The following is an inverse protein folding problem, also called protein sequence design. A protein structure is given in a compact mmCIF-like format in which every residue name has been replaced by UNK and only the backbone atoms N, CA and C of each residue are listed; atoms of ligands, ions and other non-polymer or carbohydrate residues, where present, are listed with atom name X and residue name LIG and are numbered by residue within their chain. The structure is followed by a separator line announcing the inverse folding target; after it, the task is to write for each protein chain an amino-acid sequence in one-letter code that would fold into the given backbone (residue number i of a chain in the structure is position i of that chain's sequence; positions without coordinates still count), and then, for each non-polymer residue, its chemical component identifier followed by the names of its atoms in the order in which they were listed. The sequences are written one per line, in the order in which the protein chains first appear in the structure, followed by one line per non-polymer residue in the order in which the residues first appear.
data_IF_706053032119
#
_entry.id   IF_706053032119
#
_cell.length_a   1.000
_cell.length_b   1.000
_cell.length_c   1.000
_cell.angle_alpha   90.00
_cell.angle_beta   90.00
_cell.angle_gamma   90.00
#
_symmetry.space_group_name_H-M   'P 1'
#
loop_
_entity.id
_entity.type
_entity.pdbx_description
1 polymer ?
#
# COMPACT_ATOMS: atom_id res chain seq x y z
N UNK A 1 -21.83 -2.11 -10.54
CA UNK A 1 -20.38 -2.39 -10.00
C UNK A 1 -20.66 -1.67 -8.90
N UNK A 2 -20.57 -2.53 -7.67
CA UNK A 2 -20.25 -2.55 -6.17
C UNK A 2 -19.22 -1.38 -6.35
N UNK A 3 -18.99 0.02 -5.92
CA UNK A 3 -17.65 0.92 -5.52
C UNK A 3 -17.02 0.70 -4.53
N UNK A 4 -15.64 -0.23 -4.50
CA UNK A 4 -14.92 -0.51 -2.83
C UNK A 4 -14.87 1.23 -2.15
N UNK A 5 -14.92 1.63 -3.12
CA UNK A 5 -14.58 3.36 -2.80
C UNK A 5 -15.38 3.89 -2.71
N UNK A 6 -16.63 3.52 -2.13
CA UNK A 6 -17.84 5.03 -1.71
C UNK A 6 -17.67 5.53 -0.44
N UNK A 7 -17.25 6.45 -0.51
CA UNK A 7 -16.72 7.17 1.24
C UNK A 7 -15.55 6.87 1.65
N UNK A 8 -14.46 6.38 0.88
CA UNK A 8 -13.03 5.86 1.07
C UNK A 8 -12.20 7.21 1.33
N UNK A 9 -12.26 8.12 0.55
CA UNK A 9 -11.72 8.45 -0.03
C UNK A 9 -11.32 10.04 1.49
N UNK A 10 -12.14 10.31 1.79
CA UNK A 10 -12.61 10.51 3.48
C UNK A 10 -12.04 10.24 4.26
N UNK A 11 -11.99 8.74 4.42
CA UNK A 11 -12.26 7.87 5.76
C UNK A 11 -10.38 7.31 5.47
N UNK A 12 -9.67 7.64 3.98
CA UNK A 12 -8.50 7.54 3.96
C UNK A 12 -7.54 8.43 5.15
N UNK A 13 -7.73 9.57 4.68
CA UNK A 13 -7.66 10.90 5.13
C UNK A 13 -7.53 10.39 6.86
N UNK A 14 -8.91 10.32 7.09
CA UNK A 14 -9.15 10.04 8.54
C UNK A 14 -7.97 8.65 8.86
N UNK A 15 -8.05 7.75 8.34
CA UNK A 15 -7.31 6.77 8.74
C UNK A 15 -5.96 6.90 8.77
N UNK A 16 -5.41 7.56 7.95
CA UNK A 16 -3.85 7.89 8.09
C UNK A 16 -3.57 8.65 9.03
N UNK A 17 -4.28 9.41 9.68
CA UNK A 17 -3.68 10.09 10.78
C UNK A 17 -3.75 9.14 11.88
N UNK A 18 -4.70 8.24 12.19
CA UNK A 18 -4.96 7.12 13.23
C UNK A 18 -3.45 7.05 13.55
N UNK A 19 -3.36 6.38 15.11
CA UNK A 19 -2.09 5.60 15.50
C UNK A 19 -1.83 4.73 14.73
N UNK A 20 -2.71 3.24 14.35
CA UNK A 20 -2.10 2.22 14.24
C UNK A 20 -1.70 2.38 12.86
N UNK A 21 -2.22 3.37 11.86
CA UNK A 21 -1.41 3.27 10.23
C UNK A 21 -0.28 4.08 10.42
N UNK A 22 -0.31 5.32 11.91
CA UNK A 22 1.52 5.42 11.45
C UNK A 22 1.75 4.80 12.21
N UNK A 23 1.83 3.51 13.27
CA UNK A 23 3.01 2.62 13.14
C UNK A 23 3.12 1.58 12.27
N UNK A 24 2.03 1.09 11.50
CA UNK A 24 2.68 0.40 10.57
C UNK A 24 3.56 0.88 9.75
N UNK A 25 3.30 2.82 9.12
CA UNK A 25 4.00 3.09 8.43
C UNK A 25 5.67 2.96 8.94
N UNK A 26 5.93 3.86 10.39
CA UNK A 26 7.05 3.44 10.86
C UNK A 26 7.65 2.30 10.65
N UNK A 27 6.93 1.16 11.32
CA UNK A 27 7.60 0.24 10.94
C UNK A 27 7.78 -1.15 9.45
N UNK A 28 6.76 -0.22 8.64
CA UNK A 28 7.56 -0.53 7.45
C UNK A 28 8.40 0.04 6.43
N UNK A 29 8.64 1.23 7.13
CA UNK A 29 9.63 2.21 6.63
C UNK A 29 11.29 1.95 7.20
N UNK A 30 10.73 2.22 8.19
CA UNK A 30 12.26 1.90 9.71
C UNK A 30 12.33 0.76 10.03
N UNK A 31 11.93 -0.14 10.40
CA UNK A 31 12.64 -1.17 11.19
C UNK A 31 13.80 -2.17 10.52
N UNK A 32 13.73 -2.17 9.70
CA UNK A 32 14.21 -2.75 8.56
C UNK A 32 16.11 -2.52 9.24
N UNK A 33 16.23 -1.44 8.80
CA UNK A 33 17.30 -0.89 9.09
C UNK A 33 17.91 -0.42 10.24
N UNK A 34 17.02 -1.19 11.59
CA UNK A 34 16.98 -1.01 12.75
C UNK A 34 16.74 -2.47 13.65
N UNK A 35 17.01 -3.52 12.29
CA UNK A 35 16.89 -5.09 13.34
C UNK A 35 16.01 -5.64 13.41
N UNK A 36 14.22 -4.91 13.18
CA UNK A 36 13.11 -5.12 12.55
C UNK A 36 12.47 -5.05 13.98
N UNK A 37 13.07 -4.17 15.36
CA UNK A 37 12.48 -4.33 16.57
C UNK A 37 12.74 -2.58 17.03
N UNK A 38 11.36 -2.56 18.04
CA UNK A 38 11.82 -1.22 18.21
C UNK A 38 11.74 -1.08 19.79
N UNK A 39 12.31 -0.28 20.62
CA UNK A 39 11.44 -0.20 22.17
C UNK A 39 10.48 0.55 21.93
N UNK A 40 9.59 0.04 23.62
CA UNK A 40 8.26 0.79 23.65
C UNK A 40 8.36 2.09 23.37
N UNK A 41 9.39 2.38 24.35
CA UNK A 41 9.10 4.31 24.34
C UNK A 41 9.84 4.81 22.78
N UNK A 42 11.10 4.18 22.10
CA UNK A 42 10.85 4.88 20.91
C UNK A 42 9.60 4.92 20.11
N UNK A 43 8.77 3.85 20.32
CA UNK A 43 7.72 3.79 19.24
C UNK A 43 6.98 5.29 19.70
N UNK A 44 6.51 5.18 20.67
CA UNK A 44 5.83 6.17 21.46
C UNK A 44 5.93 7.59 21.68
N UNK A 45 7.66 7.75 21.45
CA UNK A 45 7.98 9.11 21.01
C UNK A 45 7.83 9.33 19.81
N UNK A 46 8.15 8.71 18.62
CA UNK A 46 8.19 8.40 17.56
C UNK A 46 6.72 9.03 16.85
N UNK A 47 5.66 8.19 18.11
CA UNK A 47 4.10 8.89 17.45
C UNK A 47 3.99 10.24 18.26
N UNK A 48 4.30 10.45 19.07
CA UNK A 48 3.83 11.64 19.71
C UNK A 48 4.93 12.84 19.08
N UNK A 49 5.49 12.49 18.02
CA UNK A 49 6.22 13.50 17.10
C UNK A 49 5.38 13.49 15.95
N UNK A 50 4.39 12.75 15.66
CA UNK A 50 3.42 12.91 14.85
C UNK A 50 2.51 13.24 15.49
N UNK A 51 2.05 13.81 16.25
CA UNK A 51 0.96 14.57 17.00
C UNK A 51 0.25 13.62 17.54
N UNK A 52 0.57 12.38 17.75
CA UNK A 52 -0.48 11.26 18.55
C UNK A 52 -0.33 11.15 19.73
N UNK A 53 -1.03 11.12 20.89
CA UNK A 53 -1.09 11.33 22.04
C UNK A 53 -0.20 9.98 22.73
N UNK A 54 0.01 9.83 24.05
CA UNK A 54 0.88 8.74 24.30
C UNK A 54 0.07 7.83 24.39
N UNK A 55 -0.77 8.20 25.27
CA UNK A 55 -1.90 7.02 25.58
C UNK A 55 -2.67 6.28 24.35
N UNK A 56 -2.75 7.19 23.22
CA UNK A 56 -3.46 6.57 22.19
C UNK A 56 -2.05 5.55 21.17
N UNK A 57 -1.04 6.19 21.73
CA UNK A 57 0.29 4.83 20.87
C UNK A 57 0.56 3.46 21.78
N UNK A 58 0.42 3.75 23.06
CA UNK A 58 -0.17 2.58 24.18
C UNK A 58 -1.09 1.46 23.45
N UNK A 59 -1.93 2.47 23.52
CA UNK A 59 -3.01 1.10 23.19
C UNK A 59 -2.99 1.06 21.56
N UNK A 60 -2.83 1.85 21.07
CA UNK A 60 -2.44 0.76 19.22
C UNK A 60 -1.70 -0.36 19.66
N UNK A 61 -0.69 -0.20 20.57
CA UNK A 61 0.70 -1.17 20.32
C UNK A 61 0.06 -2.42 21.21
N UNK A 62 -0.53 -2.33 21.89
CA UNK A 62 -1.35 -3.31 22.98
C UNK A 62 -2.01 -4.03 22.10
N UNK A 63 -3.36 -3.09 20.98
CA UNK A 63 -4.03 -3.64 19.81
C UNK A 63 -3.14 -4.46 19.03
N UNK A 64 -1.91 -4.26 18.76
CA UNK A 64 -1.11 -4.88 17.56
C UNK A 64 -0.68 -6.19 18.37
N UNK A 65 -0.23 -6.03 19.91
CA UNK A 65 0.26 -7.15 20.33
C UNK A 65 -0.64 -8.05 20.88
N UNK A 66 -2.07 -7.80 21.11
CA UNK A 66 -3.36 -8.92 20.97
C UNK A 66 -3.32 -9.67 19.72
N UNK A 67 -3.12 -8.43 18.66
CA UNK A 67 -4.01 -9.47 17.76
C UNK A 67 -2.10 -9.98 16.95
N UNK A 68 -1.39 -10.41 17.56
CA UNK A 68 -0.01 -10.93 17.06
C UNK A 68 0.74 -10.98 15.57
N UNK A 69 0.77 -9.26 15.78
CA UNK A 69 0.75 -8.79 14.52
C UNK A 69 2.12 -8.05 15.20
N UNK A 70 2.43 -7.67 16.14
CA UNK A 70 3.42 -7.28 16.99
C UNK A 70 3.91 -8.59 17.80
N UNK A 71 5.33 -8.67 18.05
CA UNK A 71 5.92 -9.48 19.31
C UNK A 71 6.52 -9.19 20.06
N UNK A 72 6.42 -8.91 21.27
CA UNK A 72 6.99 -8.49 22.38
C UNK A 72 8.23 -9.09 22.41
N UNK A 73 9.58 -8.55 22.45
CA UNK A 73 11.10 -8.64 22.47
C UNK A 73 11.65 -7.75 23.65
N UNK A 74 12.51 -8.57 24.17
CA UNK A 74 13.60 -7.77 25.31
C UNK A 74 14.91 -7.89 24.27
N UNK A 75 15.37 -6.61 24.50
CA UNK A 75 16.89 -6.54 24.08
C UNK A 75 17.39 -5.55 24.27
N UNK A 76 18.74 -6.18 24.75
CA UNK A 76 19.98 -5.33 25.87
C UNK A 76 19.03 -4.78 26.97
N UNK A 77 18.42 -5.85 27.75
CA UNK A 77 17.52 -5.76 28.50
C UNK A 77 16.29 -4.36 28.58
N UNK A 78 16.29 -3.99 27.66
CA UNK A 78 14.80 -3.01 26.94
C UNK A 78 13.75 -4.10 26.31
N UNK A 79 12.81 -3.48 26.90
CA UNK A 79 11.26 -4.06 26.20
C UNK A 79 10.89 -3.14 24.81
N UNK A 80 10.97 -4.05 24.06
CA UNK A 80 9.81 -3.77 22.96
C UNK A 80 9.35 -4.67 22.30
N UNK A 81 8.95 -4.21 20.56
CA UNK A 81 8.10 -5.11 20.12
C UNK A 81 9.26 -5.41 18.52
N UNK A 82 9.17 -6.70 18.01
CA UNK A 82 9.52 -6.59 16.69
C UNK A 82 8.39 -7.03 16.04
N UNK A 83 8.20 -6.83 14.40
CA UNK A 83 7.14 -7.31 13.52
C UNK A 83 6.84 -8.63 13.86
N UNK A 84 5.51 -8.95 13.51
CA UNK A 84 5.27 -10.54 13.30
C UNK A 84 6.04 -11.23 11.93
N UNK A 85 6.51 -12.75 11.74
CA UNK A 85 7.21 -13.16 10.00
C UNK A 85 6.04 -13.22 9.52
N UNK A 86 4.89 -13.01 9.43
CA UNK A 86 3.61 -12.34 8.80
C UNK A 86 3.66 -11.30 8.43
N UNK A 87 3.91 -10.56 9.44
CA UNK A 87 3.72 -8.68 9.00
C UNK A 87 5.19 -8.60 8.28
N UNK A 88 6.22 -9.49 8.68
CA UNK A 88 6.94 -9.03 7.82
C UNK A 88 7.39 -9.18 6.22
N UNK A 89 6.68 -10.75 5.71
CA UNK A 89 5.86 -10.86 4.84
C UNK A 89 5.04 -9.59 4.25
N UNK A 90 4.41 -10.13 4.54
CA UNK A 90 3.18 -8.21 4.26
C UNK A 90 3.92 -6.82 3.40
N UNK A 91 4.78 -6.82 4.28
CA UNK A 91 5.83 -5.46 3.93
C UNK A 91 6.79 -5.63 2.68
N UNK A 92 7.46 -6.78 2.83
CA UNK A 92 7.96 -7.23 1.82
C UNK A 92 7.25 -7.50 0.13
N UNK A 93 6.32 -7.62 0.69
CA UNK A 93 5.46 -7.52 -0.76
C UNK A 93 4.97 -6.36 -1.20
N UNK A 94 4.38 -5.83 0.16
CA UNK A 94 4.13 -4.37 -0.24
C UNK A 94 4.90 -3.12 -0.98
N UNK A 95 6.06 -3.25 -0.30
CA UNK A 95 7.08 -2.16 0.00
C UNK A 95 7.87 -1.66 -1.92
N UNK A 96 7.33 -2.90 -2.21
CA UNK A 96 7.56 -2.86 -4.02
C UNK A 96 6.24 -2.03 -4.52
N UNK A 97 5.27 -1.96 -4.03
CA UNK A 97 4.19 -1.43 -4.36
C UNK A 97 4.37 0.16 -4.48
N UNK A 98 4.27 0.42 -3.00
CA UNK A 98 4.35 1.23 -2.74
C UNK A 98 5.95 2.36 -2.68
N UNK A 99 7.15 1.83 -2.99
CA UNK A 99 7.94 2.47 -3.00
C UNK A 99 8.95 2.42 -4.41
N UNK A 100 8.44 1.27 -5.12
CA UNK A 100 9.19 1.42 -6.63
C UNK A 100 8.36 2.49 -7.56
N UNK A 101 9.39 3.14 -8.13
CA UNK A 101 8.83 4.01 -9.64
C UNK A 101 8.67 3.02 -10.41
N UNK A 102 7.23 3.11 -10.62
CA UNK A 102 6.21 2.53 -11.92
C UNK A 102 6.24 3.52 -12.74
N UNK A 103 7.28 3.14 -14.07
CA UNK A 103 6.46 4.26 -15.24
C UNK A 103 5.56 3.22 -15.33
N UNK A 104 4.43 3.90 -16.45
CA UNK A 104 3.37 3.28 -17.21
C UNK A 104 3.82 2.12 -17.45
N UNK A 105 2.99 0.74 -17.87
CA UNK A 105 3.74 -0.24 -18.16
C UNK A 105 3.36 -0.31 -19.63
N UNK A 106 4.53 -0.85 -20.66
CA UNK A 106 3.63 -0.99 -21.99
C UNK A 106 2.17 -2.14 -22.26
N UNK A 107 1.67 -2.29 -22.81
CA UNK A 107 0.10 -2.82 -22.93
C UNK A 107 0.96 -4.02 -23.17
N UNK A 108 1.30 -5.00 -22.67
CA UNK A 108 1.71 -6.25 -23.27
C UNK A 108 0.41 -7.47 -23.05
N UNK A 109 -0.36 -6.59 -23.30
CA UNK A 109 -1.87 -7.74 -23.05
C UNK A 109 -2.22 -8.24 -21.80
N UNK A 110 -2.96 -8.73 -22.02
CA UNK A 110 -3.95 -9.53 -20.23
C UNK A 110 -3.95 -10.73 -19.80
N UNK A 111 -3.61 -11.05 -18.21
CA UNK A 111 -3.84 -12.51 -18.16
C UNK A 111 -5.18 -12.25 -17.30
N UNK A 112 -5.61 -13.90 -17.82
CA UNK A 112 -7.11 -13.86 -17.64
C UNK A 112 -7.22 -15.04 -16.20
N UNK A 113 -7.48 -15.22 -15.54
CA UNK A 113 -7.85 -16.18 -14.49
C UNK A 113 -8.89 -16.94 -14.30
N UNK A 114 -9.55 -18.18 -14.52
CA UNK A 114 -10.53 -18.88 -14.40
C UNK A 114 -10.34 -19.87 -13.34
N UNK A 115 -11.54 -19.88 -12.31
CA UNK A 115 -11.51 -20.70 -11.47
C UNK A 115 -12.84 -21.02 -10.71
N UNK A 116 -12.91 -22.49 -10.74
CA UNK A 116 -14.47 -23.30 -10.57
C UNK A 116 -13.64 -23.69 -8.80
N UNK A 117 -13.83 -22.87 -7.88
CA UNK A 117 -13.51 -23.88 -6.43
C UNK A 117 -15.34 -24.05 -5.97
N UNK A 118 -15.14 -25.70 -5.92
CA UNK A 118 -16.58 -26.00 -5.63
C UNK A 118 -16.87 -25.63 -3.81
N UNK A 119 -18.63 -25.86 -3.30
CA UNK A 119 -18.78 -25.04 -2.56
C UNK A 119 -18.43 -25.54 -1.20
N UNK A 120 -18.33 -26.85 -0.90
CA UNK A 120 -17.73 -26.95 0.18
C UNK A 120 -16.73 -26.12 0.56
N UNK A 121 -15.81 -25.66 -0.14
CA UNK A 121 -14.62 -24.93 -0.23
C UNK A 121 -14.57 -23.10 -0.14
N UNK A 122 -16.09 -23.03 0.23
CA UNK A 122 -16.25 -21.35 -0.15
C UNK A 122 -15.11 -20.65 0.85
N UNK A 123 -14.80 -20.61 1.81
CA UNK A 123 -14.42 -19.94 2.74
C UNK A 123 -13.12 -19.82 1.69
N UNK A 124 -11.98 -20.16 0.98
CA UNK A 124 -10.68 -20.74 0.22
C UNK A 124 -11.48 -19.51 -1.35
N UNK A 125 -12.79 -19.59 -1.69
CA UNK A 125 -12.88 -18.95 -3.30
C UNK A 125 -13.19 -17.32 -1.92
N UNK A 126 -13.55 -16.86 -1.16
CA UNK A 126 -13.82 -15.70 -0.79
C UNK A 126 -12.17 -15.21 -0.49
N UNK A 127 -11.37 -16.16 0.12
CA UNK A 127 -10.44 -15.66 0.37
C UNK A 127 -9.62 -15.32 -1.33
N UNK A 128 -9.54 -16.05 -2.04
CA UNK A 128 -8.97 -15.94 -3.39
C UNK A 128 -9.67 -14.75 -4.24
N UNK A 129 -10.77 -14.65 -3.64
CA UNK A 129 -11.32 -13.15 -4.78
C UNK A 129 -11.28 -12.02 -3.71
N UNK A 130 -10.86 -11.68 -2.66
CA UNK A 130 -10.10 -11.02 -1.56
C UNK A 130 -8.80 -10.80 -2.17
N UNK A 131 -7.79 -11.45 -2.26
CA UNK A 131 -6.73 -11.75 -2.29
C UNK A 131 -5.98 -10.83 -4.01
N UNK A 132 -7.47 -11.72 -4.76
CA UNK A 132 -6.85 -11.17 -6.13
C UNK A 132 -7.27 -9.37 -6.46
N UNK A 133 -8.24 -9.19 -6.01
CA UNK A 133 -8.39 -7.33 -5.68
C UNK A 133 -7.37 -6.87 -5.22
N UNK A 134 -6.96 -7.57 -4.16
CA UNK A 134 -5.72 -6.83 -3.45
C UNK A 134 -4.38 -6.97 -4.48
N UNK A 135 -4.04 -7.72 -5.47
CA UNK A 135 -3.01 -7.56 -6.06
C UNK A 135 -3.11 -7.16 -7.72
N UNK A 136 -4.79 -6.72 -7.94
CA UNK A 136 -5.12 -5.76 -8.89
C UNK A 136 -5.74 -6.13 -9.79
N UNK A 137 -6.37 -7.50 -9.80
CA UNK A 137 -7.64 -8.02 -10.36
C UNK A 137 -8.63 -7.38 -10.35
N UNK A 138 -9.47 -7.33 -11.49
CA UNK A 138 -11.02 -7.11 -11.92
C UNK A 138 -11.72 -8.16 -12.26
N UNK A 139 -12.80 -8.84 -11.69
CA UNK A 139 -13.96 -9.53 -12.07
C UNK A 139 -14.34 -9.48 -13.21
N UNK A 140 -14.40 -9.64 -14.32
CA UNK A 140 -14.96 -9.48 -15.67
C UNK A 140 -16.56 -10.38 -15.52
N UNK A 141 -16.75 -11.15 -15.03
CA UNK A 141 -17.83 -11.98 -14.79
C UNK A 141 -17.95 -13.35 -14.03
N UNK A 142 -18.44 -13.64 -13.09
CA UNK A 142 -18.75 -14.84 -12.80
C UNK A 142 -17.05 -15.68 -11.44
N UNK A 143 -16.18 -16.37 -12.38
CA UNK A 143 -15.19 -17.27 -11.91
C UNK A 143 -13.99 -16.42 -12.41
N UNK A 144 -14.45 -15.81 -13.90
CA UNK A 144 -13.32 -14.88 -14.85
C UNK A 144 -12.73 -13.51 -14.37
N UNK A 145 -11.64 -13.29 -13.99
CA UNK A 145 -10.93 -12.62 -13.78
C UNK A 145 -10.06 -11.85 -14.34
N UNK A 146 -9.57 -10.74 -14.44
CA UNK A 146 -8.33 -10.02 -15.14
C UNK A 146 -8.21 -8.92 -14.96
N UNK A 147 -6.18 -9.04 -15.37
CA UNK A 147 -5.46 -8.08 -15.01
C UNK A 147 -4.57 -7.72 -15.66
N UNK A 148 -3.80 -6.84 -15.95
CA UNK A 148 -2.19 -6.66 -16.80
C UNK A 148 -1.36 -7.99 -16.90
N UNK A 149 -0.71 -8.21 -18.03
CA UNK A 149 -0.20 -9.38 -17.66
C UNK A 149 1.25 -9.22 -16.81
N UNK A 150 1.71 -8.55 -16.20
CA UNK A 150 2.90 -8.05 -15.44
C UNK A 150 2.22 -8.45 -14.03
N UNK A 151 1.00 -8.87 -13.58
CA UNK A 151 0.62 -9.37 -12.90
C UNK A 151 0.83 -10.82 -12.56
N UNK A 152 1.11 -11.67 -13.70
CA UNK A 152 0.84 -12.68 -13.76
C UNK A 152 1.34 -13.94 -13.03
N UNK A 153 2.92 -13.73 -12.18
CA UNK A 153 3.70 -14.24 -11.24
C UNK A 153 3.08 -14.40 -10.02
N UNK A 154 2.20 -12.83 -9.81
CA UNK A 154 1.11 -12.63 -8.59
C UNK A 154 0.14 -13.87 -8.32
N UNK A 155 -0.99 -13.81 -9.68
CA UNK A 155 -1.66 -14.60 -9.69
C UNK A 155 -1.32 -16.15 -9.07
N UNK A 156 -0.48 -16.78 -10.07
CA UNK A 156 0.29 -17.89 -10.08
C UNK A 156 0.87 -18.33 -8.03
N UNK A 157 1.50 -17.11 -7.75
CA UNK A 157 1.56 -17.50 -6.17
C UNK A 157 0.99 -17.78 -5.60
N UNK A 158 -0.08 -16.43 -5.53
CA UNK A 158 -1.77 -16.74 -5.36
C UNK A 158 -2.07 -17.65 -5.19
N UNK A 159 -2.43 -18.81 -6.19
CA UNK A 159 -3.32 -19.79 -6.41
C UNK A 159 -2.24 -21.40 -5.53
N UNK A 160 -0.59 -20.99 -5.43
CA UNK A 160 0.23 -22.11 -4.74
C UNK A 160 -0.24 -21.60 -3.19
N UNK A 161 0.01 -20.27 -2.87
CA UNK A 161 0.26 -20.01 -1.33
C UNK A 161 -1.64 -20.39 -0.87
N UNK A 162 -2.64 -20.54 -1.71
CA UNK A 162 -3.86 -21.11 -1.38
C UNK A 162 -4.20 -22.64 -1.18
N UNK A 163 -3.10 -23.54 -2.20
CA UNK A 163 -3.15 -24.84 -2.71
C UNK A 163 -4.19 -24.99 -3.43
N UNK A 164 -4.65 -24.31 -4.86
CA UNK A 164 -5.89 -24.47 -5.36
C UNK A 164 -5.60 -24.56 -6.89
N UNK A 165 -4.65 -24.66 -6.96
CA UNK A 165 -3.81 -24.94 -8.61
C UNK A 165 -4.65 -25.98 -9.28
N UNK A 166 -5.27 -26.78 -9.26
CA UNK A 166 -5.93 -27.93 -9.71
C UNK A 166 -7.37 -27.09 -9.97
N UNK A 167 -7.88 -26.17 -9.18
CA UNK A 167 -9.24 -25.35 -9.16
C UNK A 167 -8.99 -24.30 -10.56
N UNK A 168 -8.01 -23.67 -10.73
CA UNK A 168 -7.17 -22.43 -11.68
C UNK A 168 -6.97 -22.31 -12.69
N UNK A 169 -7.15 -21.74 -13.94
CA UNK A 169 -6.47 -22.05 -14.99
C UNK A 169 -6.23 -20.65 -15.33
N UNK A 170 -5.49 -20.16 -16.14
CA UNK A 170 -4.35 -18.92 -15.97
C UNK A 170 -3.97 -18.74 -17.50
N UNK A 171 -4.57 -17.79 -18.17
CA UNK A 171 -4.59 -17.75 -19.90
C UNK A 171 -3.64 -16.38 -19.95
N UNK A 172 -3.02 -16.17 -21.01
CA UNK A 172 -2.63 -15.22 -21.53
C UNK A 172 -3.26 -14.39 -22.57
N UNK A 173 -4.35 -13.33 -22.69
CA UNK A 173 -5.20 -12.75 -23.71
C UNK A 173 -5.08 -11.28 -24.33
N UNK A 174 -5.76 -11.01 -24.88
CA UNK A 174 -6.53 -9.53 -25.88
C UNK A 174 -7.89 -9.62 -25.77
N UNK A 175 -7.84 -8.70 -25.47
CA UNK A 175 -9.07 -7.90 -25.82
C UNK A 175 -9.69 -7.68 -26.98
N UNK A 176 -10.76 -8.59 -27.46
CA UNK A 176 -10.73 -8.46 -29.13
C UNK A 176 -11.84 -7.73 -29.66
N UNK A 177 -13.23 -7.63 -29.02
CA UNK A 177 -14.42 -6.96 -29.63
C UNK A 177 -15.22 -6.38 -28.44
N UNK A 178 -16.85 -6.10 -29.20
CA UNK A 178 -17.50 -5.34 -28.12
C UNK A 178 -17.27 -4.07 -27.87
N UNK A 179 -16.35 -3.47 -28.09
CA UNK A 179 -16.10 -2.35 -27.51
C UNK A 179 -14.48 -1.86 -27.54
N UNK A 180 -14.21 -0.19 -27.04
CA UNK A 180 -12.96 -0.37 -26.87
C UNK A 180 -12.36 -0.72 -26.01
N UNK A 181 -10.82 -1.38 -25.74
CA UNK A 181 -10.18 -1.84 -24.88
C UNK A 181 -10.60 -0.73 -23.63
N UNK A 182 -10.25 0.53 -23.51
CA UNK A 182 -10.54 1.38 -22.52
C UNK A 182 -11.66 1.59 -21.57
N UNK A 183 -12.70 1.53 -22.89
CA UNK A 183 -14.08 1.30 -22.33
C UNK A 183 -14.66 0.40 -21.71
N UNK A 184 -13.62 -1.07 -22.12
CA UNK A 184 -14.11 -2.05 -20.79
C UNK A 184 -13.16 -1.98 -19.36
N UNK A 185 -12.25 -1.66 -19.76
CA UNK A 185 -11.55 -0.77 -18.78
C UNK A 185 -11.56 -0.87 -17.53
N UNK A 186 -12.33 0.36 -17.94
CA UNK A 186 -13.59 1.14 -16.99
C UNK A 186 -14.61 0.53 -16.47
N UNK A 187 -14.76 -0.44 -17.68
CA UNK A 187 -15.84 -1.76 -16.77
C UNK A 187 -15.74 -2.39 -15.70
N UNK A 188 -14.21 -2.44 -15.35
CA UNK A 188 -14.33 -3.60 -14.97
C UNK A 188 -13.21 -3.33 -13.57
N UNK A 189 -12.84 -1.87 -13.59
CA UNK A 189 -12.10 -1.41 -12.61
C UNK A 189 -12.63 0.20 -12.24
N UNK A 190 -12.90 0.41 -11.00
CA UNK A 190 -13.24 1.68 -10.48
C UNK A 190 -12.49 2.62 -10.79
N UNK A 191 -12.11 2.96 -11.68
CA UNK A 191 -11.05 4.14 -12.26
C UNK A 191 -11.37 5.17 -11.58
N UNK A 192 -12.89 5.97 -11.40
CA UNK A 192 -13.07 7.54 -10.52
C UNK A 192 -12.69 6.84 -9.00
N UNK A 193 -13.06 5.81 -8.64
CA UNK A 193 -12.45 5.76 -6.84
C UNK A 193 -11.11 5.91 -6.89
N UNK A 194 -10.68 5.22 -7.85
CA UNK A 194 -8.65 5.11 -7.74
C UNK A 194 -8.56 6.55 -7.87
N UNK A 195 -9.15 7.20 -8.76
CA UNK A 195 -8.76 8.55 -9.30
C UNK A 195 -9.06 9.97 -8.18
N UNK A 196 -10.18 9.70 -7.28
CA UNK A 196 -10.18 10.42 -6.01
C UNK A 196 -9.60 10.06 -5.07
N UNK A 197 -8.67 8.71 -4.74
CA UNK A 197 -7.40 8.35 -3.97
C UNK A 197 -6.51 9.41 -3.96
N UNK A 198 -6.15 9.21 -5.36
CA UNK A 198 -4.92 10.42 -5.63
C UNK A 198 -5.12 11.36 -5.92
N UNK A 199 -6.29 11.94 -6.03
CA UNK A 199 -6.64 13.41 -5.97
C UNK A 199 -6.49 13.50 -4.02
N UNK A 200 -7.17 12.82 -3.24
CA UNK A 200 -6.89 13.45 -2.00
C UNK A 200 -5.67 13.20 -1.37
N UNK A 201 -4.68 12.31 -1.98
CA UNK A 201 -3.19 11.69 -1.71
C UNK A 201 -2.87 13.99 -2.23
N UNK A 202 -3.05 14.43 -2.89
CA UNK A 202 -2.74 15.40 -4.10
C UNK A 202 -2.89 16.63 -3.34
N UNK A 203 -4.50 16.49 -2.72
CA UNK A 203 -4.70 17.44 -1.87
C UNK A 203 -3.85 17.70 -0.42
N UNK A 204 -3.63 16.68 0.43
CA UNK A 204 -2.90 16.21 1.63
C UNK A 204 -0.78 16.85 1.28
N UNK A 205 -1.13 16.03 0.48
CA UNK A 205 0.46 16.57 0.28
C UNK A 205 0.80 18.35 -0.33
N UNK A 206 0.25 18.70 -0.84
CA UNK A 206 0.77 20.11 -1.49
C UNK A 206 1.10 21.16 -0.54
N UNK A 207 0.93 21.01 0.45
CA UNK A 207 1.64 22.40 1.63
C UNK A 207 2.75 21.47 2.21
N UNK A 208 3.09 20.68 2.24
CA UNK A 208 4.30 19.45 2.65
C UNK A 208 5.32 19.79 1.20
N UNK A 209 4.84 19.85 0.18
CA UNK A 209 5.82 20.13 -1.20
C UNK A 209 6.27 21.36 -1.20
N UNK A 210 5.25 22.51 -0.93
CA UNK A 210 5.50 23.57 -1.20
C UNK A 210 6.17 24.46 -0.07
N UNK A 211 6.43 23.75 1.06
CA UNK A 211 6.87 24.25 2.23
C UNK A 211 8.72 23.94 1.78
N UNK A 212 8.63 22.58 1.12
CA UNK A 212 10.21 21.61 0.82
C UNK A 212 10.76 22.26 -0.11
N UNK A 213 9.54 22.82 -1.67
CA UNK A 213 10.35 23.18 -2.29
C UNK A 213 10.96 24.05 -2.23
N UNK A 214 10.91 24.78 -1.53
CA UNK A 214 11.57 26.72 -1.05
C UNK A 214 12.60 26.55 -0.41
N UNK A 215 12.60 25.29 0.50
CA UNK A 215 13.89 25.16 1.26
C UNK A 215 15.12 25.06 0.86
N UNK A 216 16.53 25.64 0.79
CA UNK A 216 17.61 25.22 0.19
C UNK A 216 18.20 24.76 1.41
N UNK A 217 18.94 24.01 1.32
CA UNK A 217 20.64 22.60 2.20
C UNK A 217 19.82 21.96 2.93
N UNK A 218 20.53 21.11 3.63
CA UNK A 218 19.95 20.04 4.58
C UNK A 218 18.89 19.71 5.58
N UNK A 219 17.86 18.92 5.08
CA UNK A 219 16.71 18.95 5.85
C UNK A 219 17.12 18.73 7.13
N UNK A 220 16.11 19.41 8.10
CA UNK A 220 16.39 18.91 9.57
C UNK A 220 15.59 17.84 10.10
N UNK A 221 16.06 16.93 10.40
CA UNK A 221 15.50 15.51 10.44
C UNK A 221 14.85 15.03 11.17
N UNK A 222 14.37 15.76 12.20
CA UNK A 222 13.08 16.11 12.98
C UNK A 222 11.93 16.32 12.13
N UNK A 223 11.78 17.43 11.86
CA UNK A 223 10.45 18.04 10.64
C UNK A 223 10.58 16.74 9.38
N UNK A 224 11.39 16.06 8.71
CA UNK A 224 11.77 15.78 8.01
C UNK A 224 11.02 14.09 8.09
N UNK A 225 11.36 13.57 9.00
CA UNK A 225 10.97 12.62 9.83
C UNK A 225 9.25 12.69 9.90
N UNK A 226 9.13 13.60 10.51
CA UNK A 226 7.25 14.00 10.56
C UNK A 226 6.72 14.27 9.41
N UNK A 227 6.78 15.06 8.18
CA UNK A 227 6.55 15.20 7.11
C UNK A 227 6.97 13.95 6.13
N UNK A 228 7.65 13.55 5.97
CA UNK A 228 7.91 12.06 5.35
C UNK A 228 7.00 11.09 5.68
N UNK A 229 6.50 10.71 7.10
CA UNK A 229 5.85 9.84 7.49
C UNK A 229 4.25 9.64 7.74
N UNK A 230 4.20 11.03 7.12
CA UNK A 230 2.32 11.68 6.80
C UNK A 230 2.14 11.62 5.52
N UNK A 231 3.15 12.41 4.88
CA UNK A 231 3.41 11.79 3.54
C UNK A 231 2.81 10.10 3.21
N UNK A 232 3.68 9.52 3.30
CA UNK A 232 3.83 8.53 2.75
C UNK A 232 2.97 7.25 3.78
N UNK A 233 2.53 7.78 4.99
CA UNK A 233 1.18 6.98 5.62
C UNK A 233 -0.10 7.01 4.60
N UNK A 234 -0.28 8.59 4.49
CA UNK A 234 -1.19 8.57 3.32
C UNK A 234 -0.90 8.32 1.88
N UNK A 235 0.12 8.39 0.76
CA UNK A 235 0.44 7.73 0.13
C UNK A 235 -0.06 6.10 -0.45
N UNK A 236 0.79 5.31 0.90
CA UNK A 236 0.66 4.01 0.84
C UNK A 236 -0.72 3.09 0.14
N UNK A 237 -1.51 4.10 0.20
CA UNK A 237 -2.83 3.29 0.30
C UNK A 237 -3.09 3.60 -1.40
N UNK A 238 -2.78 4.20 -1.90
CA UNK A 238 -3.00 4.70 -3.42
C UNK A 238 -2.48 3.19 -4.20
N UNK A 239 -1.29 3.47 -4.36
CA UNK A 239 -0.53 1.94 -4.74
C UNK A 239 -1.38 0.57 -4.65
N UNK A 240 -2.01 0.15 -3.46
CA UNK A 240 -2.42 -0.88 -3.26
C UNK A 240 -4.03 -1.04 -3.85
N UNK A 241 -4.80 0.02 -4.30
CA UNK A 241 -5.74 0.12 -5.20
C UNK A 241 -5.27 0.33 -7.07
N UNK A 242 -4.64 0.59 -7.25
CA UNK A 242 -4.18 1.16 -8.50
C UNK A 242 -3.58 -0.38 -9.00
N UNK A 243 -4.54 -1.23 -10.15
CA UNK A 243 -3.68 -2.22 -10.75
C UNK A 243 -2.46 -1.84 -11.72
N UNK A 244 -1.74 -0.49 -11.78
CA UNK A 244 -0.92 -0.42 -12.52
C UNK A 244 -1.08 -0.81 -14.07
N UNK A 245 -2.69 -0.05 -14.46
CA UNK A 245 -2.85 -0.59 -16.02
C UNK A 245 -1.94 0.25 -16.87
N UNK A 246 -1.29 -0.23 -18.09
CA UNK A 246 -0.95 0.94 -19.21
C UNK A 246 -1.78 2.48 -19.58
N UNK A 247 -0.71 3.26 -20.16
CA UNK A 247 -1.54 5.09 -20.20
C UNK A 247 -2.41 5.06 -20.77
N UNK A 248 -2.49 4.22 -22.01
CA UNK A 248 -3.84 4.45 -22.71
C UNK A 248 -5.32 3.77 -22.96
N UNK A 249 -5.34 2.65 -21.45
CA UNK A 249 -6.45 2.71 -20.62
C UNK A 249 -6.80 3.37 -19.64
N UNK A 250 -5.98 4.85 -19.38
CA UNK A 250 -6.29 5.38 -18.48
C UNK A 250 -7.10 6.98 -19.21
N UNK A 251 -8.12 7.80 -18.22
CA UNK A 251 -8.39 8.90 -18.81
C UNK A 251 -7.38 9.80 -18.97
N UNK A 252 -7.90 10.77 -19.57
CA UNK A 252 -6.61 11.34 -19.95
C UNK A 252 -6.05 12.89 -18.99
N UNK A 253 -6.75 12.74 -17.93
CA UNK A 253 -6.58 13.06 -16.60
C UNK A 253 -6.30 12.88 -15.67
N UNK A 254 -6.19 11.42 -15.85
CA UNK A 254 -5.66 10.65 -14.69
C UNK A 254 -4.56 10.70 -13.60
N UNK A 255 -5.35 11.24 -12.14
CA UNK A 255 -4.57 12.12 -11.13
C UNK A 255 -3.45 11.01 -10.56
N UNK A 256 -3.12 9.96 -11.17
CA UNK A 256 -2.25 9.07 -10.14
C UNK A 256 -0.75 9.76 -11.00
N UNK A 257 -0.59 9.99 -11.93
CA UNK A 257 0.85 10.25 -12.75
C UNK A 257 1.51 11.52 -12.05
N UNK A 258 0.97 12.95 -11.88
CA UNK A 258 0.94 13.64 -11.19
C UNK A 258 1.22 13.15 -9.26
N UNK A 259 0.21 12.68 -8.49
CA UNK A 259 0.56 12.06 -7.36
C UNK A 259 1.92 11.40 -7.32
N UNK A 260 1.86 10.36 -8.38
CA UNK A 260 3.45 9.15 -7.91
C UNK A 260 4.19 10.30 -8.39
N UNK A 261 4.45 11.45 -8.96
CA UNK A 261 5.58 12.45 -9.09
C UNK A 261 6.17 13.40 -8.00
N UNK A 262 4.48 13.66 -7.40
CA UNK A 262 4.32 14.61 -5.90
C UNK A 262 4.87 13.43 -4.91
N UNK A 263 4.63 12.60 -4.40
CA UNK A 263 5.06 11.69 -3.70
C UNK A 263 6.72 11.04 -3.59
N UNK A 264 7.44 11.14 -4.91
CA UNK A 264 8.54 10.57 -5.25
C UNK A 264 9.85 12.33 -5.03
N UNK A 265 9.49 13.28 -5.40
CA UNK A 265 10.02 14.58 -5.12
C UNK A 265 9.93 14.43 -3.60
N UNK A 266 8.89 14.08 -2.80
CA UNK A 266 9.04 14.11 -1.39
C UNK A 266 10.00 13.13 -0.84
N UNK A 267 9.70 11.82 -1.36
CA UNK A 267 10.71 10.90 -1.12
C UNK A 267 12.06 10.73 -0.80
N UNK A 268 12.72 11.13 -2.32
CA UNK A 268 13.99 11.63 -2.20
C UNK A 268 14.53 12.66 -1.14
N UNK A 269 13.94 13.31 -1.26
CA UNK A 269 14.37 14.55 -0.40
C UNK A 269 14.42 14.48 1.15
N UNK A 270 13.08 13.48 1.53
CA UNK A 270 13.14 13.37 2.89
C UNK A 270 13.32 12.07 3.65
N UNK A 271 13.32 10.87 2.65
CA UNK A 271 13.82 9.67 3.00
C UNK A 271 14.99 9.63 4.02
N UNK A 272 16.38 10.03 3.52
CA UNK A 272 17.19 9.46 4.12
C UNK A 272 17.03 10.78 5.08
N UNK A 273 17.16 11.60 5.69
CA UNK A 273 16.76 12.82 6.95
C UNK A 273 16.23 12.05 7.82
N UNK A 274 14.46 11.66 7.48
CA UNK A 274 13.99 11.09 7.66
C UNK A 274 14.04 9.54 9.00
N UNK A 275 15.13 8.51 8.10
CA UNK A 275 15.74 7.36 8.31
C UNK A 275 16.70 8.19 9.64
N UNK A 276 17.45 8.61 9.46
CA UNK A 276 18.74 9.29 10.29
C UNK A 276 18.09 9.57 11.75
N UNK A 277 16.60 10.94 11.60
CA UNK A 277 16.17 10.89 12.76
C UNK A 277 15.52 9.81 13.88
N UNK A 278 14.74 8.51 13.16
CA UNK A 278 14.40 7.50 13.96
C UNK A 278 16.04 6.91 14.21
N UNK A 279 17.09 6.39 13.62
CA UNK A 279 18.07 5.99 14.26
C UNK A 279 18.77 6.53 15.53
N UNK A 280 18.66 8.12 15.03
CA UNK A 280 19.43 8.49 16.06
C UNK A 280 18.08 8.48 17.82
N UNK A 281 17.30 8.40 17.57
CA UNK A 281 16.39 8.61 19.22
C UNK A 281 15.86 7.12 18.91
N UNK A 282 16.68 6.01 18.47
CA UNK A 282 16.60 4.85 18.85
C UNK A 282 17.85 3.80 19.13
N UNK A 283 18.68 4.89 19.22
CA UNK A 283 20.20 4.16 19.88
C UNK A 283 19.97 4.22 21.14
#
# INVERSE_FOLDING_TARGET
MVSIFTGEARDLVDRSARPQSLIITIYGAYSRNHGGWFSANSIIQLCTELDVQEDAARSALARFKRRGILISKKQNGVIGYSTSPEMRKTFDQGDNRVLQRREAPINQGWILVAFSIPENLRAVRYQLRSRLIRIGFAQVTGGLWIAPMQLADDAISLAQSLNIEKYMNVFSAEHMAFSPTPVAVGQWWDLNGIQEVYKSFNKTARPVVNYWATKRGTPDPQKAFRDYTKILTNWRHAPYFDPGLPKEFLPKTWAGFPATQTFFKIHDKLAGPALNYVLNLTK
#
